data_IF_894850443289
#
_entry.id   IF_894850443289
#
_cell.length_a   1.000
_cell.length_b   1.000
_cell.length_c   1.000
_cell.angle_alpha   90.00
_cell.angle_beta   90.00
_cell.angle_gamma   90.00
#
_symmetry.space_group_name_H-M   'P 1'
#
loop_
_entity.id
_entity.type
_entity.pdbx_description
1 polymer ?
#
# COMPACT_ATOMS: atom_id res chain seq x y z
N UNK A 1 15.16 -15.48 -0.54
CA UNK A 1 13.66 -14.89 -0.04
C UNK A 1 12.55 -15.88 -0.62
N UNK A 2 11.92 -16.42 0.19
CA UNK A 2 10.93 -16.70 -0.73
C UNK A 2 9.74 -15.39 -1.20
N UNK A 3 9.29 -15.83 -2.39
CA UNK A 3 8.10 -14.27 -2.95
C UNK A 3 7.40 -15.00 -3.70
N UNK A 4 5.94 -14.54 -3.34
CA UNK A 4 4.47 -14.45 -4.10
C UNK A 4 4.15 -13.17 -4.96
N UNK A 5 4.26 -13.14 -6.09
CA UNK A 5 3.97 -12.86 -7.37
C UNK A 5 2.50 -13.17 -8.00
N UNK A 6 1.66 -11.74 -7.41
CA UNK A 6 -0.05 -12.10 -8.04
C UNK A 6 -0.19 -10.67 -9.30
N UNK A 7 0.12 -11.66 -10.61
CA UNK A 7 0.38 -10.80 -12.03
C UNK A 7 -1.48 -10.97 -12.50
N UNK A 8 -2.39 -11.82 -11.88
CA UNK A 8 -3.58 -11.89 -12.51
C UNK A 8 -4.93 -11.73 -12.04
N UNK A 9 -4.85 -10.35 -10.71
CA UNK A 9 -5.48 -9.70 -10.42
C UNK A 9 -6.54 -9.08 -11.48
N UNK A 10 -7.45 -9.84 -11.24
CA UNK A 10 -9.40 -9.43 -12.20
C UNK A 10 -9.80 -8.47 -11.56
N UNK A 11 -9.77 -7.40 -12.25
CA UNK A 11 -10.48 -5.75 -11.84
C UNK A 11 -12.12 -5.85 -12.12
N UNK A 12 -12.95 -5.92 -11.37
CA UNK A 12 -14.00 -5.81 -10.98
C UNK A 12 -14.40 -4.16 -10.49
N UNK A 13 -14.90 -3.79 -11.30
CA UNK A 13 -15.40 -2.20 -10.28
C UNK A 13 -16.74 -2.79 -9.55
N UNK A 14 -17.01 -1.70 -8.66
CA UNK A 14 -18.67 -1.90 -7.88
C UNK A 14 -18.97 -0.80 -8.38
N UNK A 15 -19.81 -0.48 -9.27
CA UNK A 15 -20.20 1.18 -9.56
C UNK A 15 -21.23 1.50 -9.07
N UNK A 16 -21.72 0.91 -7.99
CA UNK A 16 -21.94 1.71 -6.59
C UNK A 16 -21.13 2.19 -5.77
N UNK A 17 -20.41 1.45 -5.26
CA UNK A 17 -19.11 2.05 -4.90
C UNK A 17 -18.36 3.35 -5.10
N UNK A 18 -18.25 3.25 -6.78
CA UNK A 18 -17.11 4.31 -7.46
C UNK A 18 -18.62 5.72 -7.98
N UNK A 19 -19.89 5.52 -7.58
CA UNK A 19 -20.45 6.39 -7.47
C UNK A 19 -20.52 7.17 -6.32
N UNK A 20 -20.65 6.43 -5.39
CA UNK A 20 -20.68 7.08 -4.08
C UNK A 20 -18.93 7.91 -3.79
N UNK A 21 -17.97 7.13 -4.22
CA UNK A 21 -16.80 7.82 -4.00
C UNK A 21 -16.87 8.87 -5.02
N UNK A 22 -16.66 9.06 -5.65
CA UNK A 22 -17.42 10.44 -6.81
C UNK A 22 -18.41 11.42 -6.82
N UNK A 23 -19.31 11.11 -5.66
CA UNK A 23 -20.64 11.99 -5.18
C UNK A 23 -21.39 12.16 -6.24
N UNK A 24 -21.49 11.53 -7.43
CA UNK A 24 -21.96 11.65 -8.54
C UNK A 24 -23.97 11.39 -8.47
N UNK A 25 -24.37 10.67 -7.39
CA UNK A 25 -26.03 10.16 -6.60
C UNK A 25 -26.61 10.48 -7.93
N UNK A 26 -26.47 12.21 -7.78
CA UNK A 26 -27.88 13.22 -8.09
C UNK A 26 -27.43 13.61 -9.61
N UNK A 27 -26.41 13.30 -10.52
CA UNK A 27 -25.93 13.36 -11.57
C UNK A 27 -25.85 12.44 -12.74
N UNK A 28 -26.99 12.41 -13.35
CA UNK A 28 -27.44 10.99 -14.05
C UNK A 28 -26.52 10.88 -15.50
N UNK A 29 -26.44 12.11 -15.87
CA UNK A 29 -24.98 12.36 -17.23
C UNK A 29 -23.88 12.05 -16.93
N UNK A 30 -23.14 12.29 -15.72
CA UNK A 30 -22.16 11.99 -15.37
C UNK A 30 -22.05 10.43 -14.91
N UNK A 31 -22.78 9.88 -14.50
CA UNK A 31 -23.48 7.93 -14.30
C UNK A 31 -22.69 7.63 -15.54
N UNK A 32 -23.42 7.86 -16.37
CA UNK A 32 -23.35 7.57 -17.67
C UNK A 32 -22.38 7.70 -18.22
N UNK A 33 -21.46 9.06 -18.15
CA UNK A 33 -20.22 9.30 -18.54
C UNK A 33 -19.06 8.42 -17.45
N UNK A 34 -19.11 8.34 -16.41
CA UNK A 34 -18.42 7.30 -15.35
C UNK A 34 -17.95 5.69 -15.80
N UNK A 35 -19.51 5.65 -16.29
CA UNK A 35 -19.75 4.10 -16.15
C UNK A 35 -19.11 3.43 -17.87
N UNK A 36 -18.87 4.28 -18.91
CA UNK A 36 -18.25 3.93 -20.12
C UNK A 36 -16.74 4.03 -19.73
N UNK A 37 -15.80 5.07 -18.84
CA UNK A 37 -14.88 4.35 -18.17
C UNK A 37 -14.78 3.46 -17.55
N UNK A 38 -15.54 3.24 -16.61
CA UNK A 38 -15.59 1.78 -16.05
C UNK A 38 -15.51 0.42 -16.73
N UNK A 39 -16.06 0.73 -17.62
CA UNK A 39 -15.82 -0.48 -18.52
C UNK A 39 -15.12 -0.50 -19.16
N UNK A 40 -14.23 0.16 -19.47
CA UNK A 40 -12.96 0.21 -20.64
C UNK A 40 -11.73 0.00 -19.12
N UNK A 41 -11.75 0.65 -18.03
CA UNK A 41 -11.11 0.18 -17.05
C UNK A 41 -10.80 -1.52 -16.53
N UNK A 42 -11.95 -1.93 -16.66
CA UNK A 42 -12.19 -3.08 -16.17
C UNK A 42 -11.58 -4.37 -17.09
N UNK A 43 -11.77 -3.43 -18.57
CA UNK A 43 -11.44 -4.39 -19.92
C UNK A 43 -10.30 -4.68 -19.86
N UNK A 44 -9.08 -3.57 -19.78
CA UNK A 44 -7.84 -3.26 -19.43
C UNK A 44 -6.95 -3.36 -18.45
N UNK A 45 -7.60 -3.34 -17.07
CA UNK A 45 -7.30 -3.39 -16.03
C UNK A 45 -5.97 -4.34 -15.78
N UNK A 46 -5.12 -4.56 -15.18
CA UNK A 46 -4.51 -5.40 -14.40
C UNK A 46 -3.95 -5.32 -13.22
N UNK A 47 -4.30 -4.88 -12.15
CA UNK A 47 -3.62 -4.51 -11.06
C UNK A 47 -2.45 -5.95 -10.55
N UNK A 48 -1.54 -5.50 -9.77
CA UNK A 48 -0.53 -6.36 -9.57
C UNK A 48 0.27 -6.33 -8.33
N UNK A 49 0.67 -7.16 -7.67
CA UNK A 49 1.02 -7.57 -6.27
C UNK A 49 2.43 -8.44 -6.12
N UNK A 50 2.65 -7.78 -5.17
CA UNK A 50 3.87 -8.90 -4.77
C UNK A 50 4.34 -8.91 -3.39
N UNK A 51 4.75 -9.98 -2.37
CA UNK A 51 5.51 -9.93 -1.19
C UNK A 51 6.77 -10.83 -1.31
N UNK A 52 7.33 -10.37 -0.12
CA UNK A 52 8.60 -11.72 0.22
C UNK A 52 8.55 -12.51 1.66
N UNK A 53 9.01 -13.02 1.90
CA UNK A 53 9.12 -13.55 3.34
C UNK A 53 10.46 -13.48 3.80
N UNK A 54 10.46 -13.07 4.70
CA UNK A 54 11.84 -12.39 5.13
C UNK A 54 11.77 -12.87 6.83
N UNK A 55 13.07 -13.17 7.01
CA UNK A 55 14.08 -12.60 8.89
C UNK A 55 14.38 -11.23 8.67
N UNK A 56 14.38 -10.89 9.61
CA UNK A 56 14.83 -9.26 10.05
C UNK A 56 15.82 -10.09 11.48
N UNK A 57 17.09 -9.11 11.49
CA UNK A 57 18.13 -8.62 12.33
C UNK A 57 17.92 -7.48 13.33
N UNK A 58 17.86 -7.63 14.39
CA UNK A 58 17.48 -6.32 15.17
C UNK A 58 19.39 -5.48 16.14
N UNK A 59 19.75 -5.67 15.07
CA UNK A 59 21.57 -5.43 16.08
C UNK A 59 21.32 -4.25 16.78
N UNK A 60 20.34 -3.17 16.65
CA UNK A 60 20.30 -1.53 17.47
C UNK A 60 18.94 -1.29 17.77
N UNK A 61 18.98 -0.21 18.02
CA UNK A 61 17.26 0.35 18.61
C UNK A 61 16.58 0.74 17.55
N UNK A 62 17.37 1.39 16.36
CA UNK A 62 16.75 2.61 15.53
C UNK A 62 16.43 1.55 13.84
N UNK A 63 16.97 0.06 13.89
CA UNK A 63 16.99 0.01 12.70
C UNK A 63 16.47 -1.77 12.58
N UNK A 64 16.07 -1.90 11.36
CA UNK A 64 15.63 -3.76 10.89
C UNK A 64 16.69 -3.97 9.99
N UNK A 65 17.31 -4.87 10.05
CA UNK A 65 18.39 -5.27 8.67
C UNK A 65 17.56 -6.65 8.19
N UNK A 66 17.06 -6.71 7.11
CA UNK A 66 16.95 -7.81 6.14
C UNK A 66 17.84 -8.04 5.23
N UNK A 67 18.32 -8.96 5.26
CA UNK A 67 19.71 -9.78 4.63
C UNK A 67 20.60 -8.53 4.81
N UNK A 68 20.70 -8.07 3.61
CA UNK A 68 21.85 -6.58 3.36
C UNK A 68 20.88 -5.59 3.14
N UNK A 69 20.11 -5.10 3.32
CA UNK A 69 19.56 -4.20 3.57
C UNK A 69 19.50 -3.60 4.89
N UNK A 70 19.53 -2.59 5.22
CA UNK A 70 18.85 -2.04 6.83
C UNK A 70 18.41 -0.89 6.28
N UNK A 71 16.67 -0.87 7.12
CA UNK A 71 16.23 -0.24 7.16
C UNK A 71 15.89 0.89 8.68
N UNK A 72 15.87 2.08 8.48
CA UNK A 72 15.84 3.25 9.92
C UNK A 72 14.68 3.30 10.44
N UNK A 73 14.04 2.88 11.17
CA UNK A 73 12.77 3.41 11.99
C UNK A 73 12.78 2.90 13.49
N UNK A 74 12.80 3.21 14.73
CA UNK A 74 12.40 2.81 16.13
C UNK A 74 11.32 2.05 15.88
N UNK A 75 10.30 2.94 15.41
CA UNK A 75 9.05 2.65 15.10
C UNK A 75 8.81 0.75 14.48
N UNK A 76 9.04 1.51 13.25
CA UNK A 76 8.97 -0.18 12.64
C UNK A 76 9.72 -1.41 13.44
N UNK A 77 10.95 -0.82 14.17
CA UNK A 77 12.01 -1.96 14.60
C UNK A 77 10.73 -2.92 15.66
N UNK A 78 10.53 -2.34 16.76
CA UNK A 78 9.46 -2.09 17.68
C UNK A 78 8.44 -3.12 17.55
N UNK A 79 7.70 -2.41 15.87
CA UNK A 79 6.67 -3.56 15.45
C UNK A 79 7.37 -4.73 14.76
N UNK A 80 7.91 -5.08 14.11
CA UNK A 80 8.29 -6.10 13.73
C UNK A 80 9.18 -7.30 15.21
N UNK A 81 9.80 -6.96 15.26
CA UNK A 81 10.65 -7.91 16.93
C UNK A 81 9.41 -8.49 17.50
N UNK A 82 8.05 -8.15 17.60
CA UNK A 82 7.41 -8.64 18.00
C UNK A 82 6.49 -9.53 17.53
N UNK A 83 6.63 -9.72 16.04
CA UNK A 83 5.79 -10.11 15.17
C UNK A 83 6.56 -11.63 14.29
N UNK A 84 5.95 -12.64 14.50
CA UNK A 84 6.15 -13.85 13.73
C UNK A 84 6.39 -14.23 12.12
N UNK A 85 5.78 -13.24 11.90
CA UNK A 85 6.09 -12.82 10.33
C UNK A 85 5.82 -11.40 9.58
N UNK A 86 7.18 -11.22 9.02
CA UNK A 86 7.52 -10.25 8.31
C UNK A 86 7.64 -10.20 6.77
N UNK A 87 6.28 -9.35 6.53
CA UNK A 87 6.51 -9.51 4.53
C UNK A 87 6.26 -7.77 4.15
N UNK A 88 7.71 -7.97 3.03
CA UNK A 88 7.77 -6.54 2.02
C UNK A 88 6.65 -6.86 1.46
N UNK A 89 6.06 -5.76 0.85
CA UNK A 89 5.30 -5.81 -0.22
C UNK A 89 4.94 -4.71 -1.01
N UNK A 90 4.40 -5.06 -2.17
CA UNK A 90 4.39 -4.02 -3.37
C UNK A 90 3.11 -4.16 -4.09
N UNK A 91 2.30 -3.39 -4.16
CA UNK A 91 1.07 -3.67 -5.07
C UNK A 91 0.82 -2.48 -5.68
N UNK A 92 0.55 -2.82 -6.92
CA UNK A 92 -0.38 -1.15 -8.16
C UNK A 92 -1.36 -1.72 -8.63
N UNK A 93 -1.88 -0.28 -9.23
CA UNK A 93 -3.03 -0.71 -10.02
C UNK A 93 -3.17 -1.37 -11.47
N UNK A 94 -1.53 -1.06 -11.98
CA UNK A 94 -1.27 -1.80 -13.29
C UNK A 94 -0.46 -0.23 -13.90
N UNK A 95 0.37 -0.73 -14.96
CA UNK A 95 0.96 -0.03 -16.08
C UNK A 95 -0.29 0.17 -17.33
N UNK A 96 -1.36 -0.85 -17.19
CA UNK A 96 -2.24 -0.10 -18.36
C UNK A 96 -3.24 0.85 -17.63
N UNK A 97 -3.82 0.62 -16.51
CA UNK A 97 -4.49 1.89 -16.36
C UNK A 97 -3.79 3.16 -16.04
N UNK A 98 -2.19 3.05 -15.58
CA UNK A 98 -1.65 4.24 -15.87
C UNK A 98 -2.03 5.04 -16.66
N UNK A 99 -1.05 4.12 -18.33
CA UNK A 99 -1.30 4.47 -19.20
C UNK A 99 -2.78 4.79 -19.77
N UNK A 100 -3.86 4.15 -20.15
CA UNK A 100 -4.96 4.99 -19.76
C UNK A 100 -5.79 6.33 -19.36
N UNK A 101 -4.57 5.92 -17.68
CA UNK A 101 -5.39 7.77 -17.60
C UNK A 101 -4.87 8.74 -17.89
N UNK A 102 -3.83 9.07 -18.76
CA UNK A 102 -2.93 9.78 -19.58
C UNK A 102 -3.35 10.56 -20.33
N UNK A 103 -4.65 9.92 -21.13
CA UNK A 103 -5.23 10.04 -22.37
C UNK A 103 -5.80 11.55 -22.14
N UNK A 104 -6.90 10.84 -20.75
CA UNK A 104 -8.00 12.50 -20.47
C UNK A 104 -7.15 13.84 -20.20
N UNK A 105 -7.67 14.72 -20.93
CA UNK A 105 -7.48 15.90 -20.23
C UNK A 105 -8.55 16.89 -19.77
N UNK A 106 -9.18 16.68 -19.98
CA UNK A 106 -10.55 16.81 -19.00
C UNK A 106 -10.33 17.01 -17.88
N UNK A 107 -10.69 17.73 -16.61
CA UNK A 107 -10.78 17.73 -15.20
C UNK A 107 -11.64 16.58 -14.48
N UNK A 108 -12.60 16.86 -15.11
CA UNK A 108 -13.43 15.46 -14.55
C UNK A 108 -12.96 14.39 -14.65
N UNK A 109 -12.58 14.21 -15.98
CA UNK A 109 -12.08 12.65 -16.55
C UNK A 109 -11.20 11.99 -16.05
N UNK A 110 -10.21 13.20 -16.21
CA UNK A 110 -8.97 12.52 -15.10
C UNK A 110 -9.45 12.87 -13.75
N UNK A 111 -10.48 12.85 -12.98
CA UNK A 111 -10.46 12.97 -11.69
C UNK A 111 -11.06 11.40 -11.22
N UNK A 112 -11.94 11.41 -12.41
CA UNK A 112 -12.67 9.87 -12.84
C UNK A 112 -11.80 9.09 -12.77
N UNK A 113 -10.86 9.14 -13.21
CA UNK A 113 -9.93 8.18 -14.33
C UNK A 113 -9.06 7.62 -12.81
N UNK A 114 -8.42 8.91 -12.16
CA UNK A 114 -7.40 8.51 -10.96
C UNK A 114 -7.92 7.78 -9.63
N UNK A 115 -9.66 8.23 -9.77
CA UNK A 115 -10.23 7.53 -8.68
C UNK A 115 -10.61 5.80 -9.14
N UNK A 116 -10.80 5.48 -10.05
CA UNK A 116 -11.14 4.36 -10.50
C UNK A 116 -9.52 3.68 -10.58
N UNK A 117 -8.27 4.31 -10.79
CA UNK A 117 -7.19 3.24 -10.16
C UNK A 117 -7.21 3.06 -8.84
N UNK A 118 -7.71 4.01 -8.27
CA UNK A 118 -7.46 4.07 -6.84
C UNK A 118 -8.30 2.42 -6.21
N UNK A 119 -9.39 2.53 -6.95
CA UNK A 119 -10.11 0.93 -6.41
C UNK A 119 -9.17 0.08 -7.02
N UNK A 120 -8.46 -0.01 -8.43
CA UNK A 120 -8.10 -0.57 -8.82
C UNK A 120 -6.48 -1.16 -7.83
N UNK A 121 -5.88 0.02 -7.49
CA UNK A 121 -5.01 -0.58 -6.62
C UNK A 121 -5.28 -1.31 -5.18
N UNK A 122 -6.78 -0.84 -4.70
CA UNK A 122 -7.12 -1.49 -3.66
C UNK A 122 -7.68 -2.82 -3.62
N UNK A 123 -7.52 -3.54 -5.03
CA UNK A 123 -8.24 -4.46 -5.48
C UNK A 123 -6.86 -5.44 -4.90
N UNK A 124 -5.86 -4.77 -5.46
CA UNK A 124 -4.64 -5.18 -5.14
C UNK A 124 -4.24 -5.57 -4.09
N UNK A 125 -4.08 -4.35 -3.29
CA UNK A 125 -3.96 -4.40 -1.12
C UNK A 125 -5.09 -5.69 -0.76
N UNK A 126 -6.36 -5.99 -1.59
CA UNK A 126 -7.16 -6.82 -1.00
C UNK A 126 -7.15 -8.21 -1.00
N UNK A 127 -6.53 -8.11 -2.14
CA UNK A 127 -6.01 -9.56 -3.03
C UNK A 127 -4.51 -9.90 -2.37
N UNK A 128 -3.90 -9.57 -1.49
CA UNK A 128 -2.22 -9.99 -1.21
C UNK A 128 -2.52 -9.91 0.27
N UNK A 129 -3.60 -8.76 1.06
CA UNK A 129 -3.69 -9.06 2.52
C UNK A 129 -4.59 -10.47 2.77
N UNK A 130 -5.84 -10.91 2.14
CA UNK A 130 -6.44 -12.05 1.97
C UNK A 130 -5.25 -13.42 1.75
N UNK A 131 -5.02 -13.00 0.90
CA UNK A 131 -3.37 -14.41 0.89
C UNK A 131 -2.86 -14.76 1.49
N UNK A 132 -2.31 -13.59 2.14
CA UNK A 132 -1.45 -13.78 3.62
C UNK A 132 -2.62 -14.31 5.05
N UNK A 133 -3.77 -13.72 4.91
CA UNK A 133 -4.51 -14.63 5.92
C UNK A 133 -4.71 -15.58 5.78
N UNK A 134 -5.14 -15.99 4.68
CA UNK A 134 -5.36 -17.53 4.79
C UNK A 134 -3.92 -18.52 4.42
N UNK A 135 -3.06 -17.56 3.97
CA UNK A 135 -2.09 -18.85 4.24
C UNK A 135 -1.17 -18.78 5.50
N UNK A 136 -1.54 -18.06 6.17
CA UNK A 136 -0.58 -18.23 7.61
C UNK A 136 -1.78 -17.93 8.84
N UNK A 137 -3.08 -17.88 8.30
CA UNK A 137 -4.09 -17.92 9.08
C UNK A 137 -4.02 -16.65 10.47
N UNK A 138 -3.34 -15.54 10.06
CA UNK A 138 -3.07 -14.45 10.67
C UNK A 138 -4.51 -13.87 10.95
N UNK A 139 -5.22 -13.37 11.84
CA UNK A 139 -6.43 -12.43 12.15
C UNK A 139 -6.32 -11.24 12.04
N UNK A 140 -4.72 -10.53 12.52
CA UNK A 140 -4.76 -9.42 13.04
C UNK A 140 -3.53 -9.05 11.72
N UNK A 141 -3.56 -8.46 10.82
CA UNK A 141 -2.45 -8.06 9.74
C UNK A 141 -2.53 -6.53 10.08
N UNK A 142 -1.29 -6.21 10.12
CA UNK A 142 -0.95 -4.53 10.37
C UNK A 142 0.45 -4.51 9.38
N UNK A 143 0.17 -3.05 8.97
CA UNK A 143 1.24 -2.53 8.00
C UNK A 143 1.67 -1.20 7.89
N UNK A 144 3.36 -1.02 7.84
CA UNK A 144 4.15 0.08 8.04
C UNK A 144 4.08 0.49 6.35
N UNK A 145 3.94 1.69 5.94
CA UNK A 145 4.60 2.35 4.77
C UNK A 145 5.35 3.43 4.73
N UNK A 146 6.52 3.34 4.71
CA UNK A 146 7.51 4.73 4.48
C UNK A 146 6.73 5.86 3.59
N UNK A 147 6.95 7.03 4.58
CA UNK A 147 6.75 8.45 4.08
C UNK A 147 5.40 8.82 5.05
N UNK A 148 4.58 7.26 5.77
CA UNK A 148 3.58 8.11 6.08
C UNK A 148 3.38 8.17 8.09
N UNK A 149 4.53 8.27 8.61
CA UNK A 149 4.92 8.87 9.73
C UNK A 149 6.61 9.29 9.72
N UNK A 150 6.67 10.40 10.26
CA UNK A 150 7.95 10.84 10.63
C UNK A 150 8.98 9.98 10.84
N UNK A 151 8.84 8.83 11.51
CA UNK A 151 9.89 7.93 12.03
C UNK A 151 10.34 7.23 11.34
N UNK A 152 9.05 6.99 10.09
CA UNK A 152 9.52 6.21 8.58
C UNK A 152 9.55 6.72 7.36
N UNK A 153 10.93 7.83 7.08
CA UNK A 153 10.44 8.76 6.58
C UNK A 153 10.10 8.42 4.68
N UNK A 154 9.94 9.08 3.90
CA UNK A 154 9.93 8.48 2.50
C UNK A 154 10.99 7.92 1.71
N UNK A 155 12.59 8.48 2.31
CA UNK A 155 13.60 8.32 1.89
C UNK A 155 13.80 6.77 2.07
N UNK A 156 13.46 5.72 3.45
CA UNK A 156 13.27 4.72 3.37
C UNK A 156 12.49 3.40 2.12
N UNK A 157 11.83 3.94 1.27
CA UNK A 157 11.24 3.34 0.16
C UNK A 157 12.34 3.23 -0.74
N UNK A 158 13.07 4.22 -0.69
CA UNK A 158 14.96 3.44 -1.83
C UNK A 158 15.27 2.05 -0.76
N UNK A 159 15.59 1.87 0.23
CA UNK A 159 15.80 0.88 0.81
C UNK A 159 14.94 -0.48 0.89
N UNK A 160 13.57 0.03 0.85
CA UNK A 160 12.29 -0.92 0.52
C UNK A 160 12.75 -1.28 -0.57
N UNK A 161 12.54 -0.48 -2.02
CA UNK A 161 12.69 -1.02 -3.17
C UNK A 161 13.84 -2.08 -3.50
N UNK A 162 15.05 -2.01 -2.06
CA UNK A 162 16.40 -2.89 -2.56
C UNK A 162 15.42 -4.21 -2.36
N UNK A 163 15.01 -4.78 -1.03
CA UNK A 163 14.47 -5.62 -0.95
C UNK A 163 13.69 -6.29 -2.16
N UNK A 164 12.84 -5.43 -3.02
CA UNK A 164 11.90 -6.31 -4.03
C UNK A 164 13.11 -6.40 -5.23
N UNK A 165 14.07 -5.79 -5.24
CA UNK A 165 15.17 -5.70 -6.92
C UNK A 165 14.03 -5.83 -8.01
N UNK A 166 14.72 -6.93 -8.87
CA UNK A 166 13.67 -6.78 -9.93
C UNK A 166 12.62 -7.41 -10.39
N UNK A 167 12.05 -7.96 -8.82
CA UNK A 167 10.60 -8.22 -8.77
C UNK A 167 9.56 -6.86 -8.86
N UNK A 168 10.19 -5.80 -8.50
CA UNK A 168 9.23 -4.97 -8.78
C UNK A 168 8.85 -4.38 -10.48
N UNK A 169 9.96 -4.73 -11.12
CA UNK A 169 10.37 -4.23 -12.15
C UNK A 169 8.89 -5.08 -13.03
N UNK A 170 8.77 -6.46 -12.45
CA UNK A 170 7.96 -7.64 -13.26
C UNK A 170 6.77 -7.09 -13.05
N UNK A 171 6.46 -6.50 -11.92
CA UNK A 171 5.19 -6.21 -12.05
C UNK A 171 4.70 -4.66 -12.09
N UNK A 172 6.12 -4.19 -13.30
CA UNK A 172 5.27 -2.88 -13.84
C UNK A 172 5.93 -1.47 -12.88
N UNK A 173 6.34 -1.82 -11.87
CA UNK A 173 6.59 -0.72 -10.91
C UNK A 173 8.02 -0.43 -10.66
N UNK A 174 8.23 0.70 -10.59
CA UNK A 174 9.43 2.03 -10.73
C UNK A 174 9.64 2.63 -9.66
N UNK A 175 10.47 3.15 -9.31
CA UNK A 175 10.98 4.55 -8.08
C UNK A 175 11.81 5.49 -8.90
N UNK A 176 11.12 6.80 -8.97
CA UNK A 176 11.83 7.64 -9.68
C UNK A 176 13.13 8.15 -8.73
N UNK A 177 13.29 9.35 -9.30
CA UNK A 177 14.80 9.88 -8.41
C UNK A 177 14.01 10.64 -7.05
N UNK A 178 13.06 11.36 -7.17
CA UNK A 178 11.88 11.82 -6.56
C UNK A 178 11.11 10.96 -5.34
N UNK A 179 11.67 9.20 -5.64
CA UNK A 179 10.76 8.47 -4.49
C UNK A 179 9.73 8.41 -4.98
N UNK A 180 8.58 8.81 -5.92
CA UNK A 180 7.52 8.60 -6.46
C UNK A 180 7.63 7.31 -7.25
N UNK A 181 6.67 6.54 -7.22
CA UNK A 181 6.30 5.17 -7.87
C UNK A 181 5.80 5.31 -9.10
N UNK A 182 5.93 4.14 -10.15
CA UNK A 182 5.07 4.51 -11.61
C UNK A 182 5.23 3.14 -11.93
N UNK A 183 3.65 2.23 -11.76
CA UNK A 183 2.56 3.97 -11.52
C UNK A 183 2.38 4.50 -10.22
N UNK A 184 1.62 5.50 -10.38
CA UNK A 184 1.83 6.52 -9.48
C UNK A 184 0.15 5.40 -8.43
N UNK A 185 -0.86 4.88 -8.47
CA UNK A 185 -1.40 4.85 -7.79
C UNK A 185 -0.65 2.75 -7.67
N UNK A 186 0.31 3.34 -7.08
CA UNK A 186 0.75 1.86 -5.83
C UNK A 186 0.84 2.25 -4.59
N UNK A 187 1.03 1.35 -3.78
CA UNK A 187 2.01 1.13 -2.58
C UNK A 187 2.91 0.04 -2.08
N UNK A 188 3.83 0.66 -1.29
CA UNK A 188 5.21 -0.33 -1.08
C UNK A 188 4.74 0.16 0.48
N UNK A 189 5.40 -1.35 1.04
CA UNK A 189 5.25 -1.26 2.97
C UNK A 189 5.80 -2.58 3.19
N UNK A 190 5.48 -3.09 4.62
CA UNK A 190 5.60 -3.77 5.39
C UNK A 190 4.54 -4.65 6.25
N UNK A 191 3.62 -5.90 5.88
CA UNK A 191 3.13 -6.41 6.00
C UNK A 191 3.64 -7.46 7.51
N UNK A 192 2.88 -6.79 9.17
CA UNK A 192 3.41 -7.89 10.12
C UNK A 192 2.14 -8.81 11.08
N UNK A 193 2.15 -9.31 11.59
CA UNK A 193 1.44 -9.98 12.55
C UNK A 193 1.17 -8.93 13.68
N UNK A 194 0.39 -8.36 14.27
CA UNK A 194 -0.11 -7.59 15.46
C UNK A 194 -0.79 -8.00 16.28
N UNK A 195 -0.95 -8.48 17.36
CA UNK A 195 -1.86 -8.84 18.36
C UNK A 195 -2.76 -7.65 18.53
N UNK A 196 -2.65 -6.22 18.80
CA UNK A 196 -2.88 -4.90 19.54
C UNK A 196 -3.50 -4.55 17.97
N UNK A 197 -2.98 -4.79 17.05
CA UNK A 197 -3.30 -4.41 15.96
C UNK A 197 -2.52 -2.62 15.72
N UNK A 198 -2.14 -2.38 14.34
CA UNK A 198 -1.40 -1.12 14.32
C UNK A 198 -1.86 -0.97 12.74
N UNK A 199 -2.14 0.31 12.84
CA UNK A 199 -2.61 1.19 11.62
C UNK A 199 -2.03 2.90 11.64
N UNK A 200 -0.76 2.85 10.51
CA UNK A 200 -0.26 4.31 10.47
C UNK A 200 -0.65 5.86 11.22
N UNK A 201 -1.91 5.59 10.62
CA UNK A 201 -3.28 7.41 10.56
C UNK A 201 -3.39 6.99 12.58
N UNK A 202 -3.36 5.77 13.27
CA UNK A 202 -3.32 6.22 14.40
C UNK A 202 -1.64 7.43 15.38
N UNK A 203 -0.62 7.14 14.70
CA UNK A 203 0.21 7.99 14.61
C UNK A 203 -0.07 9.18 13.95
N UNK A 204 -0.70 9.67 12.87
CA UNK A 204 -0.69 10.68 11.79
C UNK A 204 -1.55 11.76 12.07
N UNK A 205 -1.09 13.33 12.84
CA UNK A 205 -0.97 14.14 13.22
C UNK A 205 -2.67 15.22 11.51
N UNK A 206 -2.13 13.89 10.16
CA UNK A 206 -2.77 15.16 9.61
C UNK A 206 -4.20 14.59 9.63
N UNK A 207 -5.28 15.94 10.24
CA UNK A 207 -6.69 16.05 10.25
C UNK A 207 -7.53 15.18 9.13
N UNK A 208 -6.99 15.83 7.90
CA UNK A 208 -7.80 15.60 6.89
C UNK A 208 -6.92 15.04 5.84
N UNK A 209 -7.06 13.81 6.06
CA UNK A 209 -6.56 12.54 4.80
C UNK A 209 -7.51 11.85 4.35
N UNK A 210 -8.18 11.75 2.79
CA UNK A 210 -8.86 11.11 2.15
C UNK A 210 -8.50 9.89 2.67
N UNK A 211 -7.38 8.93 2.76
CA UNK A 211 -7.07 8.18 3.08
C UNK A 211 -6.98 7.58 4.57
N UNK A 212 -7.78 8.09 5.27
CA UNK A 212 -7.55 7.88 7.07
C UNK A 212 -7.92 6.48 7.17
N UNK A 213 -7.54 5.52 7.63
CA UNK A 213 -8.03 4.35 8.22
C UNK A 213 -8.55 4.01 9.70
N UNK A 214 -7.66 5.39 10.36
CA UNK A 214 -8.16 5.01 12.09
C UNK A 214 -7.81 6.74 12.47
N UNK A 215 -8.82 6.74 13.46
CA UNK A 215 -8.45 8.60 14.09
C UNK A 215 -7.16 8.05 15.06
N UNK A 216 -6.58 9.71 14.81
CA UNK A 216 -5.19 9.93 15.30
C UNK A 216 -5.20 10.06 16.82
N UNK A 217 -4.15 9.18 17.39
CA UNK A 217 -4.36 8.78 18.71
C UNK A 217 -3.15 9.27 19.67
N UNK A 218 -3.02 10.67 19.75
CA UNK A 218 -2.01 11.65 20.52
C UNK A 218 -1.04 10.53 21.64
N UNK A 219 -2.28 10.15 22.76
CA UNK A 219 -1.23 9.10 23.78
C UNK A 219 -0.68 8.62 23.13
N UNK A 220 -0.63 7.30 21.94
CA UNK A 220 0.02 6.58 21.09
C UNK A 220 1.42 6.72 20.79
N UNK A 221 1.75 8.17 20.21
CA UNK A 221 2.60 9.07 19.95
C UNK A 221 3.56 8.69 20.89
N UNK A 222 3.06 9.25 22.13
CA UNK A 222 4.41 9.68 23.37
C UNK A 222 4.72 7.91 23.81
N UNK A 223 4.27 6.55 23.39
CA UNK A 223 4.54 5.97 24.26
C UNK A 223 4.80 4.49 23.32
N UNK A 224 5.05 4.70 22.17
CA UNK A 224 5.81 4.01 21.19
C UNK A 224 7.42 4.02 21.66
N UNK A 225 7.73 4.79 22.43
CA UNK A 225 9.11 4.96 23.01
C UNK A 225 9.71 3.66 24.01
N UNK A 226 9.07 3.40 24.40
CA UNK A 226 8.91 2.70 25.94
C UNK A 226 8.78 0.88 25.69
N UNK A 227 8.59 -0.15 24.72
CA UNK A 227 8.48 -1.13 24.76
C UNK A 227 9.80 -2.09 24.07
N UNK A 228 11.08 -1.69 24.85
CA UNK A 228 12.07 -2.81 24.38
C UNK A 228 12.06 -4.77 23.36
N UNK A 229 12.87 -5.14 22.98
CA UNK A 229 12.80 -6.06 22.01
C UNK A 229 13.20 -6.68 23.18
N UNK A 230 13.03 -7.94 23.89
CA UNK A 230 13.22 -8.82 24.24
C UNK A 230 14.42 -9.48 23.56
N UNK A 231 15.54 -9.51 23.92
CA UNK A 231 16.40 -10.36 23.35
C UNK A 231 16.91 -11.63 23.90
#
# INVERSE_FOLDING_TARGET
MDKVVIDEILFFLDMNLLINSLRLKDNPSAIDAVTKLADDAMRIGRPKALYKIVSAEYSDENSVKINKVVLHSRLLKNNLCKSGIILPFLCTCGTELEDWSQQFTDIAQKYWANTIQDLALGSAIKTVETTIQERYQSRNLSAMNPGSLDDWPIQEQRNLFQLFGDDAYRIGVSLTESLMMKPLKSMSGIFFSSEEGFVNCQLCPLEKCPGRRAPYQKSLAHSSDQKRCDV
#
